data_IF_925070531460
#
_entry.id   IF_925070531460
#
_cell.length_a   1.000
_cell.length_b   1.000
_cell.length_c   1.000
_cell.angle_alpha   90.00
_cell.angle_beta   90.00
_cell.angle_gamma   90.00
#
_symmetry.space_group_name_H-M   'P 1'
#
loop_
_entity.id
_entity.type
_entity.pdbx_description
1 polymer ?
#
# COMPACT_ATOMS: atom_id res chain seq x y z
N UNK A 1 18.39 -31.33 -45.78
CA UNK A 1 17.51 -32.67 -46.03
C UNK A 1 16.30 -32.51 -44.70
N UNK A 2 15.54 -31.13 -44.99
CA UNK A 2 14.35 -31.09 -44.13
C UNK A 2 13.09 -30.60 -44.68
N UNK A 3 13.31 -30.40 -46.16
CA UNK A 3 11.56 -29.91 -47.11
C UNK A 3 10.82 -31.30 -47.12
N UNK A 4 10.80 -32.29 -47.60
CA UNK A 4 10.20 -33.23 -47.57
C UNK A 4 9.35 -33.58 -46.73
N UNK A 5 9.51 -33.72 -45.40
CA UNK A 5 8.34 -33.83 -44.13
C UNK A 5 7.05 -33.66 -44.85
N UNK A 6 6.89 -32.48 -45.13
CA UNK A 6 5.46 -31.69 -44.82
C UNK A 6 4.44 -31.80 -45.86
N UNK A 7 4.97 -32.90 -46.72
CA UNK A 7 3.71 -32.77 -48.12
C UNK A 7 2.75 -34.31 -47.67
N UNK A 8 3.01 -34.74 -47.12
CA UNK A 8 2.24 -36.31 -46.89
C UNK A 8 0.81 -36.40 -45.70
N UNK A 9 0.91 -34.99 -44.79
CA UNK A 9 0.05 -35.49 -44.06
C UNK A 9 -1.42 -35.43 -44.56
N UNK A 10 -2.04 -35.98 -44.67
CA UNK A 10 -3.55 -36.42 -44.97
C UNK A 10 -4.40 -36.07 -43.82
N UNK A 11 -4.93 -34.92 -43.43
CA UNK A 11 -5.41 -34.70 -42.03
C UNK A 11 -6.58 -35.79 -41.74
N UNK A 12 -7.02 -36.36 -41.12
CA UNK A 12 -7.87 -37.23 -40.92
C UNK A 12 -9.39 -36.24 -40.88
N UNK A 13 -10.64 -36.50 -41.31
CA UNK A 13 -11.59 -35.94 -40.98
C UNK A 13 -11.66 -35.80 -39.14
N UNK A 14 -11.30 -36.30 -38.62
CA UNK A 14 -11.73 -36.60 -37.17
C UNK A 14 -10.72 -35.53 -36.43
N UNK A 15 -9.49 -35.40 -37.08
CA UNK A 15 -8.79 -33.77 -36.57
C UNK A 15 -9.26 -32.48 -37.03
N UNK A 16 -10.04 -32.72 -38.39
CA UNK A 16 -10.43 -31.30 -38.77
C UNK A 16 -12.00 -30.92 -37.81
N UNK A 17 -12.33 -32.07 -37.46
CA UNK A 17 -13.17 -31.67 -36.87
C UNK A 17 -13.11 -31.08 -35.06
N UNK A 18 -11.65 -31.82 -34.61
CA UNK A 18 -11.22 -31.04 -33.61
C UNK A 18 -10.39 -29.79 -33.74
N UNK A 19 -9.98 -29.53 -34.73
CA UNK A 19 -9.17 -28.05 -34.72
C UNK A 19 -10.57 -27.41 -34.89
N UNK A 20 -11.75 -27.60 -35.73
CA UNK A 20 -12.75 -26.49 -36.03
C UNK A 20 -13.57 -26.22 -34.23
N UNK A 21 -13.10 -27.52 -33.47
CA UNK A 21 -14.15 -27.39 -32.11
C UNK A 21 -12.84 -26.46 -31.30
N UNK A 22 -12.09 -26.80 -31.46
CA UNK A 22 -11.13 -25.70 -30.75
C UNK A 22 -11.23 -24.75 -30.40
N UNK A 23 -11.14 -23.89 -31.83
CA UNK A 23 -10.97 -22.86 -32.26
C UNK A 23 -12.45 -22.29 -32.45
N UNK A 24 -13.43 -22.82 -31.92
CA UNK A 24 -14.79 -22.26 -31.49
C UNK A 24 -14.65 -22.12 -30.07
N UNK A 25 -13.97 -22.95 -28.85
CA UNK A 25 -13.86 -22.37 -27.78
C UNK A 25 -13.49 -21.16 -27.79
N UNK A 26 -11.81 -21.34 -28.27
CA UNK A 26 -11.11 -19.79 -28.00
C UNK A 26 -11.91 -18.76 -28.73
N UNK A 27 -12.14 -18.31 -30.04
CA UNK A 27 -13.12 -17.46 -30.33
C UNK A 27 -14.37 -16.72 -29.20
N UNK A 28 -15.45 -17.97 -28.72
CA UNK A 28 -16.27 -17.79 -28.01
C UNK A 28 -15.39 -16.95 -26.40
N UNK A 29 -14.17 -17.78 -26.13
CA UNK A 29 -13.69 -17.18 -24.81
C UNK A 29 -13.65 -15.47 -25.34
N UNK A 30 -12.87 -15.27 -26.09
CA UNK A 30 -12.29 -14.28 -26.35
C UNK A 30 -13.43 -13.26 -26.67
N UNK A 31 -14.64 -13.58 -27.38
CA UNK A 31 -15.90 -12.70 -27.22
C UNK A 31 -16.25 -12.46 -25.66
N UNK A 32 -16.37 -13.21 -24.91
CA UNK A 32 -16.72 -13.08 -23.75
C UNK A 32 -15.72 -12.46 -22.85
N UNK A 33 -14.85 -12.53 -23.04
CA UNK A 33 -13.76 -11.10 -22.55
C UNK A 33 -13.60 -10.32 -23.16
N UNK A 34 -14.04 -9.56 -24.28
CA UNK A 34 -14.58 -8.26 -24.34
C UNK A 34 -15.82 -7.59 -24.52
N UNK A 35 -16.79 -8.87 -23.90
CA UNK A 35 -18.05 -8.40 -23.67
C UNK A 35 -18.12 -8.06 -21.90
N UNK A 36 -17.47 -8.53 -21.18
CA UNK A 36 -17.79 -8.05 -19.71
C UNK A 36 -16.22 -7.55 -19.30
N UNK A 37 -15.42 -7.35 -19.93
CA UNK A 37 -13.80 -6.50 -19.53
C UNK A 37 -13.86 -5.12 -19.49
N UNK A 38 -14.89 -4.53 -19.71
CA UNK A 38 -14.42 -2.70 -19.97
C UNK A 38 -15.70 -2.46 -18.59
N UNK A 39 -15.49 -2.40 -17.45
CA UNK A 39 -16.28 -1.53 -16.72
C UNK A 39 -14.88 -1.01 -16.13
N UNK A 40 -14.67 -0.03 -17.20
CA UNK A 40 -13.62 1.07 -16.29
C UNK A 40 -14.17 1.93 -15.23
N UNK A 41 -13.87 1.73 -14.24
CA UNK A 41 -14.10 2.59 -12.96
C UNK A 41 -13.75 3.96 -13.85
N UNK A 42 -14.57 4.91 -13.95
CA UNK A 42 -14.62 6.43 -13.72
C UNK A 42 -14.96 6.92 -12.22
N UNK A 43 -14.26 7.18 -11.50
CA UNK A 43 -14.55 7.50 -10.17
C UNK A 43 -14.15 8.92 -10.38
N UNK A 44 -14.96 9.80 -10.78
CA UNK A 44 -15.04 11.30 -10.84
C UNK A 44 -14.58 12.17 -9.38
N UNK A 45 -13.33 13.27 -9.35
CA UNK A 45 -13.56 13.93 -8.74
C UNK A 45 -14.91 14.98 -8.36
N UNK A 46 -15.00 15.11 -7.08
CA UNK A 46 -16.09 15.97 -6.85
C UNK A 46 -15.54 16.51 -5.45
N UNK A 47 -14.83 17.78 -5.29
CA UNK A 47 -15.00 18.30 -4.34
C UNK A 47 -16.25 19.45 -4.12
N UNK A 48 -16.93 18.59 -2.42
CA UNK A 48 -17.47 19.65 -2.19
C UNK A 48 -17.32 19.42 -0.39
N UNK A 49 -17.20 21.57 -0.34
CA UNK A 49 -16.31 21.83 0.82
C UNK A 49 -17.94 22.35 1.51
N UNK A 50 -18.54 21.50 2.65
CA UNK A 50 -19.62 21.26 2.99
C UNK A 50 -19.51 21.64 4.71
N UNK A 51 -18.77 21.82 5.36
CA UNK A 51 -18.43 22.38 6.78
C UNK A 51 -18.28 23.66 7.05
N UNK A 52 -18.88 24.53 6.16
CA UNK A 52 -19.22 26.07 6.71
C UNK A 52 -20.23 26.23 7.48
N UNK A 53 -20.53 25.85 8.25
CA UNK A 53 -21.85 26.44 9.16
C UNK A 53 -21.72 26.38 10.75
N UNK A 54 -21.83 27.58 11.86
CA UNK A 54 -22.82 27.32 13.03
C UNK A 54 -22.39 26.92 14.05
N UNK A 55 -21.89 27.68 14.44
CA UNK A 55 -22.24 27.49 16.39
C UNK A 55 -21.90 28.93 16.67
N UNK A 56 -22.89 29.84 16.80
CA UNK A 56 -22.78 30.76 18.07
C UNK A 56 -22.84 30.47 19.61
N UNK A 57 -22.38 30.46 20.56
CA UNK A 57 -22.39 31.00 22.17
C UNK A 57 -20.94 30.75 23.02
N UNK A 58 -20.76 30.95 23.34
CA UNK A 58 -21.13 32.03 24.44
C UNK A 58 -19.54 33.60 24.85
N UNK A 59 -19.75 34.72 25.13
CA UNK A 59 -19.04 35.77 25.82
C UNK A 59 -18.86 35.65 26.66
N UNK A 60 -17.81 36.48 27.61
CA UNK A 60 -17.70 36.72 28.70
C UNK A 60 -16.10 37.89 28.52
N UNK A 61 -16.50 38.82 28.24
CA UNK A 61 -15.61 39.90 28.58
C UNK A 61 -14.52 39.57 29.93
N UNK A 62 -12.93 39.91 30.01
CA UNK A 62 -12.40 40.37 30.71
C UNK A 62 -11.29 41.27 30.16
N UNK A 63 -11.12 42.37 30.62
CA UNK A 63 -9.37 42.94 30.15
C UNK A 63 -8.23 42.56 30.98
N UNK A 64 -7.30 42.78 30.06
CA UNK A 64 -5.92 42.64 30.46
C UNK A 64 -5.10 42.80 29.32
N UNK A 65 -3.99 43.80 29.23
CA UNK A 65 -2.74 44.81 28.23
C UNK A 65 -2.98 43.97 26.97
N UNK A 66 -1.73 45.19 26.30
CA UNK A 66 -1.47 44.84 25.21
C UNK A 66 0.12 44.01 25.20
N UNK A 67 0.06 42.54 24.64
CA UNK A 67 1.15 41.74 24.37
C UNK A 67 1.49 42.33 22.95
N UNK A 68 2.87 42.57 23.27
CA UNK A 68 3.51 43.26 22.21
C UNK A 68 4.21 42.39 21.10
N UNK A 69 3.45 42.23 19.48
CA UNK A 69 3.02 41.13 18.40
C UNK A 69 4.55 41.80 18.06
N UNK A 70 5.41 40.63 18.64
CA UNK A 70 6.96 40.29 18.41
C UNK A 70 6.31 39.13 17.16
N UNK A 71 6.59 39.78 15.44
CA UNK A 71 6.70 38.47 14.05
C UNK A 71 8.29 37.90 14.37
N UNK A 72 8.00 37.02 15.24
CA UNK A 72 9.04 35.87 15.16
C UNK A 72 8.90 35.41 13.43
N UNK A 73 9.89 35.28 13.20
CA UNK A 73 9.52 34.54 11.92
C UNK A 73 9.44 33.59 11.67
N UNK A 74 8.43 32.86 10.60
CA UNK A 74 8.34 31.63 10.23
C UNK A 74 9.80 30.81 10.18
N UNK A 75 10.06 29.60 11.22
CA UNK A 75 11.09 28.76 11.32
C UNK A 75 10.75 28.32 10.12
N UNK A 76 11.86 28.16 9.50
CA UNK A 76 12.90 27.68 8.79
C UNK A 76 12.90 25.74 8.42
N UNK A 77 11.80 25.21 8.24
CA UNK A 77 11.07 24.57 8.50
C UNK A 77 12.29 23.25 7.68
N UNK A 78 12.94 22.89 9.09
CA UNK A 78 13.92 21.51 9.18
C UNK A 78 13.14 20.55 8.20
N UNK A 79 13.84 20.18 6.85
CA UNK A 79 13.23 19.37 6.16
C UNK A 79 13.45 17.63 6.48
N UNK A 80 13.37 17.65 7.62
CA UNK A 80 13.50 16.12 8.33
C UNK A 80 12.65 15.31 8.72
N UNK A 81 11.26 16.05 8.50
CA UNK A 81 10.07 15.26 8.51
C UNK A 81 8.92 14.89 7.82
N UNK A 82 8.73 13.88 8.02
CA UNK A 82 7.80 12.98 6.40
C UNK A 82 6.08 13.40 6.86
N UNK A 83 5.26 13.98 6.09
CA UNK A 83 4.10 14.02 5.90
C UNK A 83 3.20 12.41 6.15
N UNK A 84 2.57 11.86 7.53
CA UNK A 84 1.51 11.06 7.33
C UNK A 84 0.30 11.28 7.60
N UNK A 85 -0.76 10.58 6.77
CA UNK A 85 -1.96 10.62 6.90
C UNK A 85 -2.18 9.95 8.22
N UNK A 86 -3.37 10.31 9.13
CA UNK A 86 -3.90 9.73 10.44
C UNK A 86 -5.22 8.98 10.25
N UNK A 87 -5.53 8.05 10.55
CA UNK A 87 -7.06 7.08 10.53
C UNK A 87 -8.03 8.28 10.90
N UNK A 88 -7.60 9.41 11.06
CA UNK A 88 -8.96 10.66 11.62
C UNK A 88 -8.72 11.08 10.31
N UNK A 89 -7.60 11.56 9.50
CA UNK A 89 -7.89 11.96 8.01
C UNK A 89 -7.15 13.65 8.19
N UNK A 90 -6.54 13.45 9.43
CA UNK A 90 -5.30 14.79 9.73
C UNK A 90 -3.96 13.73 9.30
N UNK A 91 -3.24 15.41 9.31
CA UNK A 91 -1.61 14.85 8.80
C UNK A 91 -1.39 14.78 10.08
N UNK A 92 0.03 13.91 10.51
CA UNK A 92 1.20 13.91 11.30
C UNK A 92 2.17 13.98 11.00
N UNK A 93 3.00 14.85 11.60
CA UNK A 93 4.84 15.13 11.04
C UNK A 93 5.34 13.92 11.84
N UNK A 94 6.16 12.70 10.73
CA UNK A 94 7.11 11.52 11.55
C UNK A 94 8.46 12.15 10.69
N UNK A 95 9.62 11.55 11.91
CA UNK A 95 10.84 11.07 11.22
C UNK A 95 10.58 11.28 9.74
N UNK A 96 11.56 11.77 8.91
CA UNK A 96 11.88 11.59 7.69
C UNK A 96 12.91 10.78 6.91
N UNK A 97 12.25 9.06 6.95
CA UNK A 97 13.23 8.09 7.09
C UNK A 97 13.63 7.97 5.38
N UNK A 98 12.59 8.58 4.93
CA UNK A 98 12.78 8.32 2.78
C UNK A 98 14.31 9.13 2.77
N UNK A 99 15.38 9.18 3.61
CA UNK A 99 16.87 9.95 3.35
C UNK A 99 17.56 8.89 3.67
N UNK A 100 17.04 7.86 4.65
CA UNK A 100 17.93 6.74 5.02
C UNK A 100 18.93 5.98 4.07
N UNK A 101 20.06 5.83 3.90
CA UNK A 101 21.34 5.11 3.32
C UNK A 101 20.66 3.78 2.52
N UNK A 102 19.56 2.77 2.75
CA UNK A 102 19.40 1.50 3.15
C UNK A 102 17.47 2.09 2.62
N UNK A 103 16.79 3.00 2.13
CA UNK A 103 15.99 3.02 1.36
C UNK A 103 15.67 3.21 0.10
N UNK A 104 14.77 2.77 -0.33
CA UNK A 104 15.05 2.46 -1.98
C UNK A 104 13.71 3.38 -2.56
N UNK A 105 13.81 4.14 -3.50
CA UNK A 105 13.27 4.81 -4.03
C UNK A 105 12.70 4.65 -5.36
N UNK A 106 11.46 3.96 -5.87
CA UNK A 106 11.09 3.70 -7.20
C UNK A 106 11.34 5.07 -8.22
N UNK A 107 11.44 4.84 -9.44
CA UNK A 107 10.75 5.99 -10.64
C UNK A 107 10.09 7.03 -9.93
N UNK A 108 10.07 8.06 -10.45
CA UNK A 108 9.49 9.26 -9.82
C UNK A 108 8.97 9.46 -8.25
N UNK A 109 9.67 8.91 -7.66
CA UNK A 109 9.79 8.88 -6.07
C UNK A 109 8.45 8.46 -5.35
N UNK A 110 7.81 7.89 -6.17
CA UNK A 110 6.11 7.35 -6.27
C UNK A 110 6.00 6.43 -5.20
N UNK A 111 6.65 5.95 -4.84
CA UNK A 111 6.85 4.48 -3.55
C UNK A 111 8.26 4.91 -3.26
N UNK A 112 8.47 5.08 -1.93
CA UNK A 112 9.87 4.80 -1.06
C UNK A 112 9.58 3.17 -0.06
N UNK A 113 10.43 2.25 -0.40
CA UNK A 113 10.41 1.35 0.46
C UNK A 113 12.31 0.45 1.09
N UNK A 114 11.57 -0.51 1.99
CA UNK A 114 12.81 -0.68 2.54
C UNK A 114 12.81 -2.38 2.77
N UNK A 115 13.60 -3.26 2.42
CA UNK A 115 13.23 -4.58 2.53
C UNK A 115 14.22 -5.35 4.06
N UNK A 116 13.54 -6.37 4.66
CA UNK A 116 13.93 -6.45 5.46
C UNK A 116 14.03 -8.18 6.14
N UNK A 117 15.33 -8.68 5.88
CA UNK A 117 16.75 -8.15 6.82
C UNK A 117 16.84 -7.29 5.61
N UNK A 118 17.71 -6.32 5.57
CA UNK A 118 18.85 -5.39 4.48
C UNK A 118 18.83 -6.29 3.10
N UNK A 119 18.02 -6.13 2.31
CA UNK A 119 17.77 -7.14 0.82
C UNK A 119 18.41 -6.36 -0.16
N UNK A 120 19.58 -6.74 -1.16
CA UNK A 120 19.58 -5.47 -2.56
C UNK A 120 18.61 -6.55 -3.49
N UNK A 121 17.71 -7.74 -3.30
CA UNK A 121 17.06 -8.16 -4.48
C UNK A 121 15.62 -8.01 -4.12
N UNK A 122 14.85 -7.58 -4.94
CA UNK A 122 13.20 -8.02 -4.50
C UNK A 122 12.73 -9.71 -4.67
N UNK A 123 13.43 -10.16 -4.66
CA UNK A 123 13.38 -11.54 -4.69
C UNK A 123 12.89 -11.40 -3.29
N UNK A 124 11.07 -12.49 -3.28
CA UNK A 124 10.45 -12.67 -2.17
C UNK A 124 11.25 -13.79 -1.43
N UNK A 125 12.07 -14.50 -1.50
CA UNK A 125 12.96 -15.37 -1.01
C UNK A 125 14.00 -14.77 -0.26
N UNK A 126 14.19 -13.25 -0.22
CA UNK A 126 15.52 -13.22 0.21
C UNK A 126 15.44 -12.18 1.31
N UNK A 127 13.92 -11.47 1.76
CA UNK A 127 13.10 -11.17 2.92
C UNK A 127 12.01 -11.28 3.54
N UNK A 128 12.30 -10.94 4.83
CA UNK A 128 11.02 -11.35 5.57
C UNK A 128 9.73 -10.62 5.76
N UNK A 129 9.81 -9.49 5.27
CA UNK A 129 9.27 -7.98 4.87
C UNK A 129 9.88 -7.13 4.35
N UNK A 130 8.71 -6.36 3.49
CA UNK A 130 8.91 -4.72 3.52
C UNK A 130 8.19 -3.75 3.84
N UNK A 131 8.25 -2.38 3.96
CA UNK A 131 7.73 -1.50 4.33
C UNK A 131 7.91 -0.42 3.36
N UNK A 132 6.37 -0.07 2.98
CA UNK A 132 6.63 0.85 2.02
C UNK A 132 5.96 2.19 2.23
N UNK A 133 6.26 3.42 1.82
CA UNK A 133 5.40 4.46 2.26
C UNK A 133 5.16 5.02 0.62
N UNK A 134 4.00 5.68 0.37
CA UNK A 134 3.74 5.73 -0.87
C UNK A 134 3.09 8.11 -0.26
N UNK A 135 4.03 8.42 -0.82
CA UNK A 135 3.79 10.69 -0.84
C UNK A 135 2.22 10.73 -1.31
N UNK A 136 1.85 9.55 -2.34
CA UNK A 136 0.63 10.03 -3.03
C UNK A 136 -0.68 10.38 -1.93
N UNK A 137 -1.01 9.70 -0.86
CA UNK A 137 -2.21 9.49 0.17
C UNK A 137 -1.18 9.62 1.27
N UNK A 138 0.03 9.83 1.77
CA UNK A 138 0.98 9.62 3.03
C UNK A 138 0.24 8.52 3.79
N UNK A 139 0.68 7.33 2.98
CA UNK A 139 0.46 6.23 3.53
C UNK A 139 1.45 5.07 3.64
N UNK A 140 0.57 3.90 4.76
CA UNK A 140 1.63 3.04 4.52
C UNK A 140 1.20 1.60 4.34
N UNK A 141 2.08 0.95 3.45
CA UNK A 141 1.97 -0.81 3.15
C UNK A 141 2.90 -1.76 3.47
N UNK A 142 2.64 -2.85 4.71
CA UNK A 142 3.60 -3.53 4.70
C UNK A 142 3.16 -5.03 4.53
N UNK A 143 4.45 -5.57 3.41
CA UNK A 143 4.09 -6.96 2.94
C UNK A 143 4.79 -7.60 4.01
N UNK A 144 3.98 -8.91 4.11
CA UNK A 144 4.55 -10.05 5.31
C UNK A 144 5.21 -11.07 3.61
N UNK A 145 6.21 -11.10 3.98
CA UNK A 145 7.08 -12.63 3.09
C UNK A 145 7.34 -13.87 3.25
N UNK A 146 7.60 -13.49 4.91
CA UNK A 146 8.03 -15.08 5.83
C UNK A 146 7.48 -15.17 6.64
N UNK A 147 6.96 -16.37 6.99
CA UNK A 147 6.32 -17.26 7.99
C UNK A 147 7.39 -17.43 9.47
N UNK A 148 6.78 -17.33 10.59
CA UNK A 148 5.63 -17.58 11.15
C UNK A 148 4.81 -15.81 11.65
N UNK A 149 3.85 -15.73 10.76
CA UNK A 149 3.46 -14.36 10.53
C UNK A 149 3.01 -13.42 11.31
N UNK A 150 2.35 -13.49 12.88
CA UNK A 150 2.80 -13.25 13.89
C UNK A 150 4.32 -12.33 14.20
N UNK A 151 4.67 -12.86 14.37
CA UNK A 151 6.34 -12.78 14.76
C UNK A 151 7.12 -11.49 13.40
N UNK A 152 6.69 -12.06 12.49
CA UNK A 152 7.55 -10.84 11.17
C UNK A 152 6.32 -9.48 11.48
N UNK A 153 5.38 -9.32 11.42
CA UNK A 153 4.64 -8.44 11.68
C UNK A 153 4.83 -7.74 12.79
N UNK A 154 5.69 -8.57 14.09
CA UNK A 154 5.70 -7.55 15.19
C UNK A 154 6.80 -6.71 14.25
N UNK A 155 8.11 -7.73 13.78
CA UNK A 155 8.97 -6.97 13.31
C UNK A 155 8.96 -5.73 12.44
N UNK A 156 8.19 -6.13 11.33
CA UNK A 156 7.39 -4.78 10.67
C UNK A 156 7.10 -3.84 11.49
N UNK A 157 6.28 -4.16 12.62
CA UNK A 157 5.86 -2.70 13.39
C UNK A 157 6.48 -1.98 14.19
N UNK A 158 7.65 -2.85 14.81
CA UNK A 158 8.70 -2.58 15.62
C UNK A 158 9.39 -1.30 14.70
N UNK A 159 10.47 -1.83 13.12
CA UNK A 159 10.70 -1.36 12.73
C UNK A 159 10.32 0.02 12.36
N UNK A 160 9.22 0.22 11.76
CA UNK A 160 8.22 0.96 11.41
C UNK A 160 8.46 2.07 12.04
N UNK A 161 7.92 1.53 13.50
CA UNK A 161 7.78 2.87 14.84
C UNK A 161 9.18 3.28 14.81
N UNK A 162 10.07 2.81 14.61
CA UNK A 162 11.62 2.68 14.76
C UNK A 162 12.02 4.21 13.89
N UNK A 163 11.71 4.03 12.59
CA UNK A 163 12.06 4.64 11.53
C UNK A 163 11.24 6.00 11.66
N UNK A 164 9.75 5.93 11.74
CA UNK A 164 9.28 6.74 11.77
C UNK A 164 8.98 7.98 13.08
N UNK A 165 9.75 7.89 14.51
CA UNK A 165 9.98 7.75 15.71
C UNK A 165 8.75 7.88 16.64
N UNK A 166 7.90 7.02 16.18
CA UNK A 166 6.69 6.81 16.99
C UNK A 166 6.51 5.66 17.85
N UNK A 167 6.07 5.48 18.87
CA UNK A 167 5.41 4.26 19.92
C UNK A 167 5.05 3.08 18.80
N UNK A 168 4.86 2.06 19.51
CA UNK A 168 3.74 1.01 19.08
C UNK A 168 2.50 1.85 19.47
N UNK A 169 1.77 2.28 19.90
CA UNK A 169 0.79 2.51 20.66
C UNK A 169 0.55 4.08 19.57
N UNK A 170 1.55 4.39 18.99
CA UNK A 170 1.19 5.73 18.30
C UNK A 170 1.14 5.54 16.88
N UNK A 171 1.56 4.05 16.20
CA UNK A 171 1.54 3.49 15.05
C UNK A 171 0.12 3.39 14.45
N UNK A 172 -1.19 3.09 15.58
CA UNK A 172 -2.38 3.10 16.25
C UNK A 172 -3.12 4.49 15.01
N UNK A 173 -2.90 5.25 14.95
CA UNK A 173 -2.99 6.29 14.63
C UNK A 173 -2.74 6.62 13.02
N UNK A 174 -1.71 5.92 12.68
CA UNK A 174 -1.64 6.42 10.96
C UNK A 174 -2.36 5.18 10.20
N UNK A 175 -2.53 5.53 8.88
CA UNK A 175 -3.13 4.95 8.00
C UNK A 175 -2.07 4.25 7.95
N UNK A 176 -2.04 2.80 7.78
CA UNK A 176 -1.26 1.50 7.55
C UNK A 176 -1.93 0.22 6.73
N UNK A 177 -1.42 -0.45 6.09
CA UNK A 177 -2.04 -1.75 5.52
C UNK A 177 -1.01 -3.10 5.65
N UNK A 178 -1.32 -3.97 6.29
CA UNK A 178 -0.78 -5.18 6.48
C UNK A 178 -0.75 -6.10 6.00
N UNK A 179 -0.92 -6.65 4.99
CA UNK A 179 -0.94 -7.56 3.86
C UNK A 179 0.04 -9.10 4.03
N UNK A 180 -0.60 -10.11 3.76
CA UNK A 180 1.19 -11.22 3.16
C UNK A 180 0.08 -11.58 2.02
N UNK A 181 1.33 -12.48 0.85
CA UNK A 181 1.15 -12.61 -0.29
C UNK A 181 0.51 -14.11 0.02
N UNK A 182 0.03 -14.69 -1.10
CA UNK A 182 -1.06 -15.98 -0.91
C UNK A 182 0.13 -17.41 -1.02
N UNK A 183 1.58 -16.92 -1.50
CA UNK A 183 2.46 -18.22 -1.22
C UNK A 183 3.18 -18.01 0.03
N UNK A 184 2.72 -17.23 0.80
CA UNK A 184 3.53 -17.11 2.01
C UNK A 184 2.45 -17.92 2.77
N UNK A 185 0.94 -17.25 2.44
CA UNK A 185 0.20 -17.98 4.06
C UNK A 185 -1.39 -18.01 3.12
N UNK A 186 -2.14 -18.95 2.38
CA UNK A 186 -3.33 -18.83 1.68
C UNK A 186 -4.74 -18.53 2.68
N UNK A 187 -4.42 -18.58 4.04
CA UNK A 187 -5.74 -18.34 4.87
C UNK A 187 -5.25 -16.51 5.12
N UNK A 188 -4.46 -16.00 5.24
CA UNK A 188 -4.67 -14.70 5.32
C UNK A 188 -3.99 -13.51 4.21
N UNK A 189 -3.72 -14.45 3.02
CA UNK A 189 -3.89 -13.93 1.98
C UNK A 189 -5.01 -12.50 1.61
N UNK A 190 -5.07 -11.34 1.11
CA UNK A 190 -5.77 -10.11 0.47
C UNK A 190 -6.66 -9.84 1.88
N UNK A 191 -6.45 -10.24 2.92
CA UNK A 191 -6.82 -9.50 3.78
C UNK A 191 -5.70 -8.42 4.90
N UNK A 192 -6.50 -7.32 5.40
CA UNK A 192 -5.43 -6.40 5.77
C UNK A 192 -5.60 -7.13 7.15
N UNK A 193 -4.42 -7.22 7.75
CA UNK A 193 -4.13 -8.13 8.60
C UNK A 193 -3.79 -6.58 9.77
N UNK A 194 -4.11 -5.94 9.86
CA UNK A 194 -3.48 -4.76 10.63
C UNK A 194 -2.39 -4.63 11.43
N UNK A 195 -2.11 -3.24 12.38
CA UNK A 195 -1.06 -3.12 13.23
C UNK A 195 -0.89 -3.97 14.47
N UNK A 196 0.18 -4.74 14.86
CA UNK A 196 0.28 -5.42 16.62
C UNK A 196 -0.51 -4.59 17.50
N UNK A 197 -1.68 -4.90 18.01
CA UNK A 197 -2.63 -4.18 18.93
C UNK A 197 -3.51 -3.31 18.80
N UNK A 198 -3.44 -3.08 17.56
CA UNK A 198 -4.19 -2.07 16.89
C UNK A 198 -6.07 -2.34 16.64
N UNK A 199 -7.12 -1.42 16.80
CA UNK A 199 -8.47 -1.66 16.72
C UNK A 199 -8.16 -2.38 15.32
N UNK A 200 -9.15 -3.36 15.80
CA UNK A 200 -9.59 -4.22 13.82
C UNK A 200 -8.49 -4.90 13.43
N UNK A 201 -7.23 -5.14 14.03
CA UNK A 201 -6.60 -5.92 12.90
C UNK A 201 -6.39 -7.13 14.08
N UNK A 202 -6.24 -8.44 13.29
CA UNK A 202 -6.19 -9.56 13.38
C UNK A 202 -5.28 -10.25 14.17
N UNK A 203 -5.91 -10.75 15.33
CA UNK A 203 -5.15 -11.10 16.31
C UNK A 203 -4.45 -12.58 16.58
N UNK A 204 -3.40 -12.31 16.84
CA UNK A 204 -2.08 -13.82 17.08
C UNK A 204 -1.65 -13.67 18.96
N UNK A 205 -0.99 -14.58 18.66
CA UNK A 205 -0.74 -15.16 19.94
C UNK A 205 0.34 -13.81 20.23
N UNK A 206 0.53 -13.34 21.27
CA UNK A 206 1.56 -12.70 21.60
C UNK A 206 1.67 -11.08 21.13
N UNK A 207 0.29 -10.72 20.68
CA UNK A 207 -0.24 -9.34 20.35
C UNK A 207 -0.77 -8.84 22.18
#
# INVERSE_FOLDING_TARGET
MVNEYLARMKLSPTLIVAFGALLLIIGLSILYFFSFGSNATETATTNEDFFSATFPFFGTKDDRSPVSTTSQGVPVQSSKTLEVRTVTGDILFVEDFTKDPDVIAEPDNRVFYVLYPNATSTNPSEFDYEINYFPSDHSFSLVLAGEPLAEVRRKAADDLAKRVGLSQKELCSIVATVQTPRWVNQYYADKNLGLPGCPGSVKFQGD
#
